data_IF_807302079329
#
_entry.id   IF_807302079329
#
_cell.length_a   1.000
_cell.length_b   1.000
_cell.length_c   1.000
_cell.angle_alpha   90.00
_cell.angle_beta   90.00
_cell.angle_gamma   90.00
#
_symmetry.space_group_name_H-M   'P 1'
#
loop_
_entity.id
_entity.type
_entity.pdbx_description
1 polymer ?
#
# COMPACT_ATOMS: atom_id res chain seq x y z
N UNK A 1 9.13 -18.78 -37.74
CA UNK A 1 8.43 -18.06 -37.13
C UNK A 1 8.97 -16.75 -35.87
N UNK A 2 9.76 -15.74 -36.23
CA UNK A 2 10.14 -14.84 -35.66
C UNK A 2 9.20 -14.42 -34.07
N UNK A 3 9.42 -14.84 -32.71
CA UNK A 3 9.01 -14.53 -31.88
C UNK A 3 9.37 -12.80 -31.68
N UNK A 4 8.57 -11.98 -31.92
CA UNK A 4 9.24 -10.48 -31.00
C UNK A 4 9.16 -10.72 -30.09
N UNK A 5 10.40 -10.55 -29.54
CA UNK A 5 10.53 -10.37 -28.14
C UNK A 5 10.03 -9.00 -27.32
N UNK A 6 8.68 -8.46 -27.01
CA UNK A 6 8.06 -7.51 -26.42
C UNK A 6 9.49 -6.78 -25.38
N UNK A 7 9.93 -6.17 -25.15
CA UNK A 7 10.85 -5.36 -24.43
C UNK A 7 9.70 -5.25 -22.88
N UNK A 8 9.83 -6.05 -22.03
CA UNK A 8 9.08 -5.46 -21.03
C UNK A 8 10.20 -4.53 -20.08
N UNK A 9 9.04 -3.69 -19.95
CA UNK A 9 9.85 -2.41 -19.03
C UNK A 9 9.23 -2.62 -17.58
N UNK A 10 10.43 -2.85 -16.85
CA UNK A 10 10.42 -2.92 -14.88
C UNK A 10 9.62 -1.90 -14.84
N UNK A 11 8.28 -2.02 -13.71
CA UNK A 11 8.24 -0.92 -12.93
C UNK A 11 8.50 -0.13 -12.41
N UNK A 12 9.58 -0.83 -11.53
CA UNK A 12 10.63 -0.41 -10.69
C UNK A 12 11.69 0.36 -11.61
N UNK A 13 12.13 1.14 -10.94
CA UNK A 13 13.59 1.21 -11.40
C UNK A 13 14.68 0.45 -10.47
N UNK A 14 15.56 -0.53 -11.39
CA UNK A 14 16.47 -1.41 -10.27
C UNK A 14 17.53 -0.91 -9.63
N UNK A 15 17.39 -1.22 -8.37
CA UNK A 15 17.99 -0.53 -7.02
C UNK A 15 18.59 -1.72 -6.52
N UNK A 16 19.55 -1.94 -5.57
CA UNK A 16 20.34 -2.93 -4.88
C UNK A 16 19.43 -3.04 -3.84
N UNK A 17 19.01 -2.10 -2.92
CA UNK A 17 18.45 -2.08 -1.62
C UNK A 17 17.07 -1.02 -2.08
N UNK A 18 16.67 -0.76 -2.53
CA UNK A 18 15.41 -0.04 -2.82
C UNK A 18 14.44 -0.21 -3.68
N UNK A 19 13.27 -0.51 -3.53
CA UNK A 19 11.94 -0.56 -4.37
C UNK A 19 11.35 0.87 -4.05
N UNK A 20 11.60 1.21 -5.69
CA UNK A 20 11.49 2.75 -6.30
C UNK A 20 9.80 2.84 -7.04
N UNK A 21 9.31 3.82 -6.54
CA UNK A 21 8.39 3.94 -7.19
C UNK A 21 7.72 5.85 -7.53
N UNK A 22 8.44 6.33 -8.72
CA UNK A 22 8.48 7.22 -9.03
C UNK A 22 7.13 8.45 -9.55
N UNK A 23 6.43 7.68 -10.08
CA UNK A 23 5.09 8.33 -10.46
C UNK A 23 3.79 7.40 -9.29
N UNK A 24 2.66 8.57 -8.96
CA UNK A 24 1.64 7.54 -8.58
C UNK A 24 0.94 7.13 -9.59
N UNK A 25 0.26 5.73 -9.90
CA UNK A 25 -0.37 5.33 -11.06
C UNK A 25 -1.43 4.53 -10.59
N UNK A 26 -2.77 4.93 -10.71
CA UNK A 26 -4.15 4.54 -9.77
C UNK A 26 -3.95 2.95 -10.45
N UNK A 27 -3.58 2.89 -11.83
CA UNK A 27 -3.52 1.19 -12.19
C UNK A 27 -2.97 -0.09 -11.45
N UNK A 28 -1.13 0.62 -10.80
CA UNK A 28 -0.31 0.17 -10.12
C UNK A 28 -0.64 0.00 -8.95
N UNK A 29 -1.15 1.05 -8.01
CA UNK A 29 -1.65 1.00 -6.58
C UNK A 29 -2.13 -0.26 -5.87
N UNK A 30 -3.05 -1.10 -6.36
CA UNK A 30 -3.32 -2.05 -5.26
C UNK A 30 -2.46 -3.19 -5.23
N UNK A 31 -1.32 -3.39 -6.39
CA UNK A 31 0.47 -4.04 -5.95
C UNK A 31 1.00 -3.13 -5.51
N UNK A 32 1.17 -1.75 -5.63
CA UNK A 32 1.95 -1.09 -5.07
C UNK A 32 2.03 -0.82 -3.25
N UNK A 33 0.25 -0.88 -2.70
CA UNK A 33 0.32 -1.29 -1.38
C UNK A 33 0.82 -2.59 -1.51
N UNK A 34 0.54 -3.75 -1.73
CA UNK A 34 1.32 -5.07 -1.51
C UNK A 34 2.90 -5.17 -0.91
N UNK A 35 3.87 -4.25 -2.22
CA UNK A 35 4.98 -4.74 -2.44
C UNK A 35 5.63 -3.68 -1.51
N UNK A 36 4.87 -2.44 -1.67
CA UNK A 36 5.66 -1.48 -0.01
C UNK A 36 4.94 -1.93 1.43
N UNK A 37 4.39 -2.61 1.41
CA UNK A 37 4.17 -3.14 2.82
C UNK A 37 5.50 -3.36 3.68
N UNK A 38 4.56 -3.03 5.70
CA UNK A 38 5.99 -3.39 6.27
C UNK A 38 5.67 -4.04 6.98
N UNK A 39 6.38 -4.54 8.13
CA UNK A 39 5.93 -5.47 9.23
C UNK A 39 7.59 -6.21 10.14
N UNK A 40 7.17 -6.66 11.34
CA UNK A 40 8.31 -6.78 12.34
C UNK A 40 7.87 -8.45 12.55
N UNK A 41 6.80 -9.30 12.13
CA UNK A 41 6.33 -10.41 12.50
C UNK A 41 5.26 -10.31 13.42
N UNK A 42 5.21 -9.39 13.82
CA UNK A 42 4.04 -9.19 15.04
C UNK A 42 2.99 -8.36 14.35
N UNK A 43 3.47 -7.60 13.75
CA UNK A 43 2.52 -6.56 12.46
C UNK A 43 3.03 -6.46 11.69
N UNK A 44 1.85 -6.36 10.68
CA UNK A 44 2.18 -6.05 9.08
C UNK A 44 1.10 -5.25 9.06
N UNK A 45 1.92 -3.83 7.95
CA UNK A 45 0.75 -3.23 7.60
C UNK A 45 1.02 -2.83 5.92
N UNK A 46 -0.40 -3.05 5.04
CA UNK A 46 0.03 -2.66 3.36
C UNK A 46 0.58 -1.08 3.70
N UNK A 47 1.31 -1.30 2.51
CA UNK A 47 2.32 0.39 2.05
C UNK A 47 0.72 1.29 1.55
N UNK A 48 -0.36 1.64 2.48
CA UNK A 48 -1.40 2.15 1.89
C UNK A 48 -1.01 3.60 2.32
N UNK A 49 -1.53 4.47 1.75
CA UNK A 49 -1.11 6.14 1.90
C UNK A 49 -1.98 6.83 3.82
N UNK A 50 -1.55 7.45 4.49
CA UNK A 50 -1.50 7.64 5.59
C UNK A 50 -2.69 8.78 5.88
N UNK A 51 -3.37 9.91 4.53
CA UNK A 51 -4.27 10.28 3.84
C UNK A 51 -5.71 9.95 3.48
N UNK A 52 -5.16 8.75 3.21
CA UNK A 52 -6.61 7.90 2.79
C UNK A 52 -6.20 7.49 1.17
N UNK A 53 -6.80 6.84 0.67
CA UNK A 53 -6.96 7.16 -0.73
C UNK A 53 -8.47 7.03 -1.66
N UNK A 54 -8.89 8.06 -2.37
CA UNK A 54 -9.82 8.39 -2.84
C UNK A 54 -10.17 8.16 -3.73
N UNK A 55 -9.76 6.92 -4.63
CA UNK A 55 -9.40 6.59 -5.99
C UNK A 55 -10.50 5.82 -6.71
N UNK A 56 -10.78 4.95 -7.79
CA UNK A 56 -11.89 4.04 -8.02
C UNK A 56 -11.73 3.01 -7.23
N UNK A 57 -13.09 2.22 -6.90
CA UNK A 57 -13.18 1.37 -6.01
C UNK A 57 -12.50 -0.14 -7.00
N UNK A 58 -11.78 -1.11 -5.98
CA UNK A 58 -11.10 -2.23 -6.52
C UNK A 58 -9.97 -1.47 -6.85
N UNK A 59 -8.87 -0.52 -7.06
CA UNK A 59 -7.76 0.23 -6.76
C UNK A 59 -7.15 0.01 -5.90
N UNK A 60 -7.27 -0.21 -4.66
CA UNK A 60 -6.93 0.07 -2.80
C UNK A 60 -7.42 -1.08 -2.10
N UNK A 61 -6.78 -1.70 -1.00
CA UNK A 61 -7.09 -2.48 -0.30
C UNK A 61 -6.21 -1.91 0.90
N UNK A 62 -7.28 -1.22 2.17
CA UNK A 62 -6.64 -1.27 3.60
C UNK A 62 -6.30 -2.24 4.10
N UNK A 63 -5.54 -2.75 4.72
CA UNK A 63 -4.86 -3.75 5.29
C UNK A 63 -3.60 -3.59 6.97
N UNK A 64 -3.92 -3.99 7.72
CA UNK A 64 -3.22 -3.92 8.82
C UNK A 64 -3.43 -5.42 9.82
N UNK A 65 -2.75 -5.95 9.89
CA UNK A 65 -2.48 -7.28 10.65
C UNK A 65 -2.00 -7.76 11.73
N UNK A 66 -2.20 -8.06 13.00
CA UNK A 66 -1.50 -8.32 14.09
C UNK A 66 -1.55 -10.22 13.67
N UNK A 67 -0.35 -10.63 14.08
CA UNK A 67 -0.11 -12.17 13.81
C UNK A 67 -0.49 -12.76 15.34
N UNK A 68 -0.86 -14.10 15.25
CA UNK A 68 -2.13 -14.73 15.84
C UNK A 68 -3.59 -14.17 15.98
N UNK A 69 -3.81 -12.89 15.85
CA UNK A 69 -5.40 -12.13 15.54
C UNK A 69 -6.01 -12.98 14.38
N UNK A 70 -6.86 -13.76 14.40
CA UNK A 70 -7.41 -14.79 13.50
C UNK A 70 -9.09 -14.69 14.41
N UNK A 71 -10.04 -14.63 13.06
CA UNK A 71 -11.47 -15.75 13.51
C UNK A 71 -11.04 -17.09 13.24
N UNK A 72 -12.48 -17.86 13.30
CA UNK A 72 -12.19 -19.28 13.43
C UNK A 72 -13.92 -19.51 12.54
N UNK A 73 -14.07 -20.28 11.50
CA UNK A 73 -15.01 -20.43 10.73
C UNK A 73 -15.13 -21.67 10.53
N UNK A 74 -16.67 -22.39 10.24
CA UNK A 74 -17.03 -23.96 10.15
C UNK A 74 -16.52 -23.96 8.53
N UNK A 75 -15.89 -25.11 8.43
CA UNK A 75 -15.87 -25.10 6.95
C UNK A 75 -16.90 -26.12 6.40
N UNK A 76 -18.39 -26.00 5.15
CA UNK A 76 -18.86 -26.95 4.52
C UNK A 76 -18.48 -26.89 3.58
N UNK A 77 -18.33 -28.59 3.28
CA UNK A 77 -18.27 -29.07 1.88
C UNK A 77 -19.16 -29.85 1.81
N UNK A 78 -19.55 -29.93 0.14
CA UNK A 78 -20.31 -30.36 -0.65
C UNK A 78 -20.50 -32.18 0.05
N UNK A 79 -18.88 -32.27 -0.24
CA UNK A 79 -18.46 -34.14 0.05
C UNK A 79 -17.77 -33.82 1.17
N UNK A 80 -17.16 -34.79 2.09
CA UNK A 80 -16.92 -35.00 2.92
C UNK A 80 -16.09 -35.94 3.09
N UNK A 81 -14.37 -36.23 3.54
CA UNK A 81 -13.50 -37.03 3.57
C UNK A 81 -12.86 -36.85 5.05
N UNK A 82 -12.05 -38.44 5.00
CA UNK A 82 -11.62 -38.20 6.34
C UNK A 82 -10.33 -37.62 5.87
N UNK A 83 -10.11 -36.95 7.22
CA UNK A 83 -8.84 -35.78 7.21
C UNK A 83 -8.98 -34.56 6.99
N UNK A 84 -10.62 -34.26 6.41
CA UNK A 84 -10.51 -32.79 6.07
C UNK A 84 -10.62 -31.66 7.05
N UNK A 85 -10.33 -30.72 7.19
CA UNK A 85 -10.02 -29.46 8.14
C UNK A 85 -11.48 -28.93 8.80
N UNK A 86 -12.50 -29.12 9.68
CA UNK A 86 -13.42 -28.50 10.10
C UNK A 86 -13.84 -27.12 10.10
N UNK A 87 -12.78 -26.68 10.56
CA UNK A 87 -12.70 -25.14 10.51
C UNK A 87 -11.38 -24.40 9.50
N UNK A 88 -11.78 -23.41 9.48
CA UNK A 88 -10.72 -22.29 8.34
C UNK A 88 -10.23 -21.46 9.67
N UNK A 89 -8.79 -20.80 9.98
CA UNK A 89 -8.44 -19.68 10.43
C UNK A 89 -8.12 -19.06 9.47
N UNK A 90 -8.74 -17.40 9.26
CA UNK A 90 -8.27 -16.18 8.44
C UNK A 90 -7.62 -15.26 9.42
N UNK A 91 -6.72 -14.69 9.20
CA UNK A 91 -6.52 -13.11 9.99
C UNK A 91 -7.29 -12.09 9.73
N UNK A 92 -8.01 -11.29 11.15
CA UNK A 92 -8.60 -10.27 10.34
C UNK A 92 -7.89 -9.21 10.42
N UNK A 93 -8.11 -8.40 9.14
CA UNK A 93 -7.45 -7.47 8.76
C UNK A 93 -8.26 -6.02 10.25
N UNK A 94 -7.59 -5.63 10.88
CA UNK A 94 -8.09 -4.43 12.41
C UNK A 94 -7.73 -3.08 11.80
N UNK A 95 -8.34 -2.44 12.44
CA UNK A 95 -8.64 -1.15 12.97
C UNK A 95 -7.25 -0.29 11.86
N UNK A 96 -7.32 0.72 11.03
CA UNK A 96 -6.32 1.46 10.40
C UNK A 96 -5.52 2.12 12.11
N UNK A 97 -4.55 2.56 12.09
CA UNK A 97 -3.46 2.94 13.44
C UNK A 97 -2.78 3.95 12.63
N UNK A 98 -3.00 4.04 11.15
CA UNK A 98 -1.82 5.06 10.11
C UNK A 98 -2.68 6.00 9.96
N UNK A 99 -3.78 6.35 9.96
CA UNK A 99 -4.62 7.10 9.15
C UNK A 99 -4.01 8.68 9.71
N UNK A 100 -3.48 9.88 9.40
CA UNK A 100 -3.41 11.51 9.54
C UNK A 100 -3.63 11.78 8.15
N UNK A 101 -4.79 12.99 8.78
CA UNK A 101 -5.06 14.14 7.48
C UNK A 101 -4.46 15.45 7.94
N UNK A 102 -4.09 15.78 6.11
CA UNK A 102 -3.48 16.99 6.30
C UNK A 102 -4.04 17.84 5.39
N UNK A 103 -4.34 19.15 6.37
CA UNK A 103 -5.34 20.20 5.70
C UNK A 103 -4.05 21.65 5.15
N UNK A 104 -3.89 22.42 4.33
CA UNK A 104 -3.36 23.52 4.02
C UNK A 104 -4.98 24.38 3.89
N UNK A 105 -4.36 25.12 5.28
CA UNK A 105 -5.98 26.19 5.90
C UNK A 105 -7.27 25.31 5.81
N UNK A 106 -8.02 25.26 4.64
CA UNK A 106 -9.02 24.55 4.72
C UNK A 106 -9.41 23.48 3.38
N UNK A 107 -8.62 23.31 2.60
CA UNK A 107 -7.85 22.41 1.77
C UNK A 107 -7.23 21.00 2.05
N UNK A 108 -8.51 19.88 2.21
CA UNK A 108 -7.94 18.84 2.61
C UNK A 108 -6.89 17.96 1.30
N UNK A 109 -5.34 17.49 1.89
CA UNK A 109 -4.72 16.79 1.12
C UNK A 109 -5.42 15.76 0.50
N UNK A 110 -5.32 15.31 -0.52
CA UNK A 110 -6.05 13.99 -1.09
C UNK A 110 -4.62 13.61 -2.64
N UNK A 111 -4.31 12.64 -2.99
CA UNK A 111 -3.55 12.27 -4.06
C UNK A 111 -4.87 12.45 -5.19
N UNK A 112 -5.93 12.81 -4.86
CA UNK A 112 -6.77 12.83 -6.46
C UNK A 112 -7.84 14.18 -6.26
N UNK A 113 -6.84 15.39 -5.15
CA UNK A 113 -7.41 16.64 -5.83
C UNK A 113 -6.23 17.43 -5.51
N UNK A 114 -6.21 18.55 -6.22
CA UNK A 114 -4.98 19.31 -6.55
C UNK A 114 -3.95 18.87 -7.37
N UNK A 115 -2.69 18.92 -7.71
CA UNK A 115 -1.88 18.40 -8.81
C UNK A 115 -1.05 17.79 -7.63
N UNK A 116 -0.20 16.31 -8.16
CA UNK A 116 1.23 16.36 -7.38
C UNK A 116 1.97 16.66 -8.52
N UNK A 117 2.71 17.85 -8.29
CA UNK A 117 4.01 17.94 -9.15
C UNK A 117 5.25 17.33 -9.17
N UNK A 118 5.88 16.53 -7.85
CA UNK A 118 6.79 15.38 -8.32
C UNK A 118 6.46 14.67 -6.73
N UNK A 119 6.58 13.22 -7.08
CA UNK A 119 6.13 12.20 -6.17
C UNK A 119 7.51 11.22 -6.01
N UNK A 120 7.81 10.34 -5.05
CA UNK A 120 8.37 9.02 -5.08
C UNK A 120 8.12 8.71 -3.92
N UNK A 121 8.03 7.53 -3.49
CA UNK A 121 7.84 6.47 -2.58
C UNK A 121 9.15 5.47 -2.65
N UNK A 122 9.24 4.90 -1.85
CA UNK A 122 11.29 4.43 -1.39
C UNK A 122 10.46 3.51 -0.22
N UNK A 123 10.79 1.61 -0.54
CA UNK A 123 10.90 0.99 0.20
C UNK A 123 12.46 0.55 0.68
N UNK A 124 12.97 1.39 1.64
CA UNK A 124 13.98 1.06 1.90
C UNK A 124 14.36 -0.57 3.06
N UNK A 125 15.12 -1.57 1.99
CA UNK A 125 15.26 -2.36 2.73
C UNK A 125 16.32 -3.27 3.30
N UNK A 126 16.90 -1.89 3.60
CA UNK A 126 18.29 -2.24 4.53
C UNK A 126 17.99 -1.85 6.10
N UNK A 127 16.89 -0.60 5.74
CA UNK A 127 16.39 0.12 7.52
C UNK A 127 14.72 -0.30 7.81
N UNK A 128 14.17 -1.14 6.35
CA UNK A 128 12.89 -1.91 7.05
C UNK A 128 12.19 -0.71 6.88
N UNK A 129 12.31 0.55 6.10
CA UNK A 129 11.94 1.90 6.36
C UNK A 129 10.71 2.15 5.32
N UNK A 130 9.73 2.75 4.63
CA UNK A 130 8.91 3.12 4.36
C UNK A 130 9.10 4.78 4.04
N UNK A 131 9.64 5.39 2.87
CA UNK A 131 9.05 7.03 2.94
C UNK A 131 8.93 7.28 1.48
N UNK A 132 8.25 8.29 1.73
CA UNK A 132 7.31 8.75 0.57
C UNK A 132 7.25 10.47 0.46
N UNK A 133 7.93 10.65 -0.57
CA UNK A 133 8.63 12.90 -0.55
C UNK A 133 7.40 13.06 -2.11
N UNK A 134 6.86 14.40 -1.62
CA UNK A 134 6.01 14.91 -2.66
C UNK A 134 5.69 15.98 -2.76
N UNK A 135 5.92 16.82 -3.57
CA UNK A 135 4.81 18.34 -3.91
C UNK A 135 3.62 18.08 -4.22
N UNK A 136 2.95 18.96 -3.57
CA UNK A 136 1.10 19.21 -3.68
C UNK A 136 1.22 20.30 -4.04
N UNK A 137 0.33 20.67 -4.56
CA UNK A 137 -0.39 22.11 -5.44
C UNK A 137 -1.54 21.57 -5.04
N UNK A 138 -2.40 22.30 -3.88
CA UNK A 138 -3.74 22.64 -3.88
C UNK A 138 -4.40 23.62 -5.07
N UNK A 139 -5.63 22.78 -5.11
CA UNK A 139 -6.49 24.07 -6.03
C UNK A 139 -6.56 25.16 -5.72
N UNK A 140 -6.32 25.74 -5.31
CA UNK A 140 -6.18 27.41 -4.82
C UNK A 140 -4.68 27.56 -5.30
N UNK A 141 -3.87 26.91 -5.66
CA UNK A 141 -2.37 27.09 -6.04
C UNK A 141 -1.55 27.16 -5.13
N UNK A 142 -1.27 26.79 -3.87
CA UNK A 142 -0.62 26.84 -2.99
C UNK A 142 -0.30 25.93 -3.09
N UNK A 143 1.68 25.50 -2.74
CA UNK A 143 2.67 24.63 -2.95
C UNK A 143 2.96 23.96 -1.14
N UNK A 144 3.11 23.02 -0.88
CA UNK A 144 3.34 22.28 0.01
C UNK A 144 4.78 20.96 -0.15
N UNK A 145 5.38 20.78 0.37
CA UNK A 145 5.62 19.43 0.56
C UNK A 145 6.10 18.59 0.98
N UNK A 146 5.62 17.33 1.20
CA UNK A 146 5.21 16.40 2.25
C UNK A 146 5.96 15.47 2.34
N UNK A 147 6.78 15.26 3.39
CA UNK A 147 7.96 13.90 3.46
C UNK A 147 7.38 13.03 4.65
N UNK A 148 7.50 11.90 4.52
CA UNK A 148 6.22 11.08 5.30
C UNK A 148 7.29 9.79 5.78
N UNK A 149 7.75 8.99 6.76
CA UNK A 149 8.89 8.19 6.77
C UNK A 149 7.82 7.33 7.88
N UNK A 150 7.75 5.71 7.48
CA UNK A 150 7.42 4.55 8.61
C UNK A 150 8.71 4.00 8.44
N UNK A 151 7.83 2.95 9.94
CA UNK A 151 8.64 2.05 10.38
C UNK A 151 7.31 1.29 10.67
N UNK A 152 8.13 -0.57 11.10
CA UNK A 152 6.82 -1.13 12.00
C UNK A 152 8.17 -1.43 13.11
N UNK A 153 8.23 -1.41 14.37
CA UNK A 153 9.77 -1.64 15.15
C UNK A 153 9.46 -3.18 15.49
#
# INVERSE_FOLDING_TARGET
MKIKKNKVIPIYPISEWEIVEEEFRVEHNFRNETIFSLGNGYLGMRGNFEEGYCGPEGTSLEGTYINGFYETADLKYPEIAYGYPEKSQTMLNITNGKTIKLYLEDEEFNMFSGEVIKYRRTLDLRHGVLKRSLIWRSPAGREVRLNITRLVS
#
